data_IF_955399406673
#
_entry.id   IF_955399406673
#
_cell.length_a   1.000
_cell.length_b   1.000
_cell.length_c   1.000
_cell.angle_alpha   90.00
_cell.angle_beta   90.00
_cell.angle_gamma   90.00
#
_symmetry.space_group_name_H-M   'P 1'
#
loop_
_entity.id
_entity.type
_entity.pdbx_description
1 polymer ?
2 non-polymer ?
3 non-polymer ?
4 non-polymer ?
5 non-polymer ?
6 non-polymer ?
7 non-polymer ?
8 non-polymer ?
9 water ?
#
# COMPACT_ATOMS: atom_id res chain seq x y z
N UNK A 6 -13.54 6.44 -34.44
CA UNK A 6 -14.16 7.66 -33.79
C UNK A 6 -14.29 7.47 -32.27
N UNK A 7 -14.36 8.58 -31.51
CA UNK A 7 -14.65 8.70 -30.06
C UNK A 7 -16.00 8.17 -29.63
N UNK A 8 -17.00 8.59 -30.39
CA UNK A 8 -18.39 8.23 -30.11
C UNK A 8 -18.54 6.76 -30.45
N UNK A 9 -17.84 6.37 -31.50
CA UNK A 9 -17.96 5.01 -32.04
C UNK A 9 -17.32 4.06 -31.08
N UNK A 10 -16.11 4.45 -30.69
CA UNK A 10 -15.33 3.70 -29.70
C UNK A 10 -16.11 3.46 -28.42
N UNK A 11 -16.72 4.53 -27.94
CA UNK A 11 -17.35 4.48 -26.65
C UNK A 11 -18.48 3.48 -26.80
N UNK A 12 -19.11 3.51 -27.96
CA UNK A 12 -20.32 2.70 -28.20
C UNK A 12 -19.94 1.22 -28.32
N UNK A 13 -18.85 0.97 -29.02
CA UNK A 13 -18.35 -0.39 -29.28
C UNK A 13 -17.78 -0.98 -28.01
N UNK A 14 -17.29 -0.11 -27.13
CA UNK A 14 -16.73 -0.58 -25.89
C UNK A 14 -17.92 -0.95 -25.03
N UNK A 15 -18.97 -0.16 -25.13
CA UNK A 15 -20.18 -0.44 -24.36
C UNK A 15 -20.81 -1.74 -24.77
N UNK A 16 -20.73 -2.03 -26.06
CA UNK A 16 -21.44 -3.22 -26.55
C UNK A 16 -20.62 -4.40 -26.07
N UNK A 17 -19.32 -4.20 -25.94
CA UNK A 17 -18.46 -5.33 -25.58
C UNK A 17 -18.72 -5.67 -24.13
N UNK A 18 -19.01 -4.64 -23.35
CA UNK A 18 -19.25 -4.76 -21.91
C UNK A 18 -20.55 -5.50 -21.67
N UNK A 19 -21.56 -5.11 -22.42
CA UNK A 19 -22.90 -5.76 -22.38
C UNK A 19 -22.85 -7.24 -22.70
N UNK A 20 -22.10 -7.56 -23.75
CA UNK A 20 -21.93 -8.94 -24.24
C UNK A 20 -21.37 -9.86 -23.19
N UNK A 21 -20.35 -9.34 -22.53
CA UNK A 21 -19.66 -10.00 -21.42
C UNK A 21 -20.65 -10.45 -20.36
N UNK A 22 -21.55 -9.52 -19.97
CA UNK A 22 -22.55 -9.80 -18.90
C UNK A 22 -23.70 -10.67 -19.45
N UNK A 23 -24.04 -10.45 -20.72
CA UNK A 23 -25.08 -11.25 -21.37
C UNK A 23 -24.64 -12.68 -21.50
N UNK A 24 -23.34 -12.88 -21.69
CA UNK A 24 -22.81 -14.25 -21.88
C UNK A 24 -22.94 -15.03 -20.57
N UNK A 26 -25.22 -14.29 -18.24
CA UNK A 26 -26.66 -14.43 -18.05
C UNK A 26 -27.23 -15.66 -18.77
N UNK A 27 -26.70 -15.98 -19.94
CA UNK A 27 -27.20 -17.15 -20.68
C UNK A 27 -26.30 -18.37 -20.59
N UNK A 28 -25.31 -18.29 -19.72
CA UNK A 28 -24.46 -19.43 -19.42
C UNK A 28 -23.65 -19.88 -20.62
N UNK A 29 -23.30 -18.91 -21.45
CA UNK A 29 -22.60 -19.15 -22.72
C UNK A 29 -21.10 -19.05 -22.57
N UNK A 30 -20.47 -20.19 -22.29
CA UNK A 30 -19.07 -20.19 -21.89
C UNK A 30 -18.18 -19.91 -23.09
N UNK A 31 -18.60 -20.39 -24.23
CA UNK A 31 -17.78 -20.26 -25.44
C UNK A 31 -17.62 -18.79 -25.84
N UNK A 32 -18.73 -18.06 -25.82
CA UNK A 32 -18.72 -16.64 -26.09
C UNK A 32 -17.88 -15.93 -25.05
N UNK A 33 -18.22 -16.16 -23.79
CA UNK A 33 -17.46 -15.58 -22.70
C UNK A 33 -15.95 -15.77 -22.88
N UNK A 34 -15.52 -16.98 -23.23
CA UNK A 34 -14.12 -17.21 -23.45
C UNK A 34 -13.59 -16.36 -24.56
N UNK A 35 -14.42 -16.18 -25.60
CA UNK A 35 -13.99 -15.48 -26.80
C UNK A 35 -13.81 -14.00 -26.54
N UNK A 36 -14.43 -13.52 -25.46
CA UNK A 36 -14.49 -12.08 -25.15
C UNK A 36 -13.25 -11.61 -24.38
N UNK A 37 -12.52 -12.58 -23.87
CA UNK A 37 -11.31 -12.31 -23.11
C UNK A 37 -10.11 -12.33 -24.02
N UNK A 38 -9.15 -11.50 -23.66
CA UNK A 38 -7.95 -11.30 -24.45
C UNK A 38 -7.12 -12.58 -24.43
N UNK A 39 -6.46 -12.82 -25.56
CA UNK A 39 -5.37 -13.78 -25.65
C UNK A 39 -4.14 -13.07 -26.25
N UNK A 40 -2.92 -13.44 -25.82
CA UNK A 40 -1.73 -12.83 -26.43
C UNK A 40 -1.68 -12.88 -27.96
N UNK A 41 -2.31 -13.91 -28.51
CA UNK A 41 -2.44 -14.05 -29.96
C UNK A 41 -3.28 -12.90 -30.54
N UNK A 42 -4.23 -12.44 -29.74
CA UNK A 42 -5.15 -11.34 -30.13
C UNK A 42 -4.33 -10.10 -30.36
N UNK A 43 -3.18 -10.12 -29.69
CA UNK A 43 -2.23 -8.99 -29.62
C UNK A 43 -1.12 -9.18 -30.64
N UNK A 44 -0.98 -10.44 -31.03
CA UNK A 44 -0.03 -10.87 -32.05
C UNK A 44 1.28 -11.38 -31.48
N UNK A 45 1.25 -11.76 -30.20
CA UNK A 45 2.47 -12.23 -29.50
C UNK A 45 2.94 -13.61 -30.01
N UNK A 52 6.47 -11.71 -21.83
CA UNK A 52 7.72 -11.42 -21.15
C UNK A 52 7.58 -10.15 -20.29
N UNK A 53 6.72 -9.26 -20.79
CA UNK A 53 6.26 -8.11 -20.04
C UNK A 53 4.81 -8.44 -19.84
N UNK A 54 4.57 -9.73 -20.04
CA UNK A 54 3.27 -10.42 -19.98
C UNK A 54 2.15 -9.70 -20.70
N UNK A 55 2.53 -9.14 -21.85
CA UNK A 55 1.58 -8.54 -22.79
C UNK A 55 0.37 -9.42 -23.06
N UNK A 56 -0.80 -8.91 -22.68
CA UNK A 56 -2.08 -9.52 -23.01
C UNK A 56 -2.59 -10.45 -21.94
N UNK A 57 -1.73 -10.72 -20.96
CA UNK A 57 -2.09 -11.56 -19.79
C UNK A 57 -3.19 -10.96 -18.93
N UNK A 58 -4.19 -11.78 -18.70
CA UNK A 58 -5.45 -11.33 -18.17
C UNK A 58 -5.52 -11.64 -16.71
N UNK A 59 -6.41 -10.95 -16.02
CA UNK A 59 -6.73 -11.25 -14.64
C UNK A 59 -8.13 -10.86 -14.27
N UNK A 60 -8.52 -11.34 -13.10
CA UNK A 60 -9.91 -11.28 -12.67
C UNK A 60 -10.05 -11.34 -11.15
N UNK A 61 -10.83 -10.41 -10.61
CA UNK A 61 -11.21 -10.42 -9.20
C UNK A 61 -12.71 -10.45 -9.14
N UNK A 62 -13.17 -11.57 -8.60
CA UNK A 62 -14.54 -11.75 -8.24
C UNK A 62 -14.77 -11.17 -6.87
N UNK A 63 -16.01 -10.81 -6.59
CA UNK A 63 -16.34 -10.15 -5.33
C UNK A 63 -15.84 -10.93 -4.08
N UNK A 64 -14.91 -10.32 -3.35
CA UNK A 64 -14.34 -10.92 -2.15
C UNK A 64 -13.24 -11.94 -2.36
N UNK A 65 -12.87 -12.13 -3.62
CA UNK A 65 -11.85 -13.13 -4.01
C UNK A 65 -10.42 -12.64 -4.07
N UNK A 66 -9.45 -13.56 -3.97
CA UNK A 66 -8.14 -13.07 -4.33
C UNK A 66 -8.08 -12.97 -5.85
N UNK A 67 -6.88 -12.67 -6.33
CA UNK A 67 -6.65 -12.41 -7.76
C UNK A 67 -6.41 -13.70 -8.54
N UNK A 68 -7.07 -13.78 -9.69
CA UNK A 68 -6.87 -14.87 -10.67
C UNK A 68 -6.13 -14.31 -11.86
N UNK A 69 -5.12 -15.04 -12.28
CA UNK A 69 -4.23 -14.59 -13.33
C UNK A 69 -4.12 -15.61 -14.41
N UNK A 70 -4.18 -15.11 -15.63
CA UNK A 70 -3.95 -15.94 -16.80
C UNK A 70 -5.26 -16.54 -17.16
N UNK A 71 -5.38 -16.89 -18.44
CA UNK A 71 -6.66 -17.35 -19.03
C UNK A 71 -7.16 -18.61 -18.35
N UNK A 72 -6.23 -19.41 -17.84
CA UNK A 72 -6.62 -20.69 -17.30
C UNK A 72 -7.36 -20.59 -15.99
N UNK A 73 -6.80 -19.81 -15.09
CA UNK A 73 -7.42 -19.57 -13.79
C UNK A 73 -8.69 -18.76 -14.01
N UNK A 74 -8.57 -17.75 -14.86
CA UNK A 74 -9.71 -16.87 -15.11
C UNK A 74 -10.88 -17.59 -15.76
N UNK A 75 -10.62 -18.30 -16.87
CA UNK A 75 -11.71 -18.97 -17.61
C UNK A 75 -12.25 -20.16 -16.79
N UNK A 76 -11.36 -20.77 -16.04
CA UNK A 76 -11.76 -21.87 -15.19
C UNK A 76 -12.84 -21.38 -14.24
N UNK A 77 -12.60 -20.21 -13.65
CA UNK A 77 -13.48 -19.67 -12.60
C UNK A 77 -14.86 -19.33 -13.19
N UNK A 78 -14.87 -18.84 -14.42
CA UNK A 78 -16.15 -18.52 -15.08
C UNK A 78 -16.94 -19.75 -15.49
N UNK A 79 -16.20 -20.79 -15.86
CA UNK A 79 -16.80 -22.07 -16.26
C UNK A 79 -17.48 -22.62 -15.03
N UNK A 80 -16.80 -22.47 -13.90
CA UNK A 80 -17.28 -22.97 -12.60
C UNK A 80 -18.53 -22.22 -12.22
N UNK A 81 -18.40 -20.90 -12.23
CA UNK A 81 -19.47 -20.00 -11.79
C UNK A 81 -20.74 -20.34 -12.56
N UNK A 83 -21.34 -23.05 -14.15
CA UNK A 83 -21.80 -24.43 -13.93
C UNK A 83 -22.57 -24.50 -12.62
N UNK A 84 -22.37 -23.51 -11.75
CA UNK A 84 -22.97 -23.53 -10.40
C UNK A 84 -24.20 -22.64 -10.26
N UNK A 85 -24.53 -21.92 -11.31
CA UNK A 85 -25.60 -20.92 -11.19
C UNK A 85 -26.74 -21.31 -12.09
N UNK A 86 -27.93 -21.36 -11.49
CA UNK A 86 -29.15 -21.74 -12.23
C UNK A 86 -29.73 -20.52 -12.93
N UNK A 87 -29.52 -19.37 -12.32
CA UNK A 87 -30.07 -18.11 -12.82
C UNK A 87 -29.22 -16.92 -12.38
N UNK A 88 -28.83 -16.09 -13.34
CA UNK A 88 -28.17 -14.82 -13.05
C UNK A 88 -28.62 -13.71 -13.99
N UNK A 89 -28.97 -12.58 -13.38
CA UNK A 89 -29.18 -11.36 -14.16
C UNK A 89 -28.39 -10.19 -13.60
N UNK A 90 -27.72 -9.48 -14.49
CA UNK A 90 -27.04 -8.23 -14.14
C UNK A 90 -27.83 -7.03 -14.63
N UNK A 91 -28.04 -6.10 -13.72
CA UNK A 91 -28.67 -4.82 -13.97
C UNK A 91 -27.65 -3.73 -13.74
N UNK A 92 -27.11 -3.22 -14.83
CA UNK A 92 -25.94 -2.38 -14.74
C UNK A 92 -26.40 -0.98 -14.68
N UNK A 93 -25.83 -0.25 -13.76
CA UNK A 93 -26.03 1.17 -13.67
C UNK A 93 -24.72 1.92 -13.53
N UNK A 94 -24.87 3.23 -13.55
CA UNK A 94 -23.76 4.17 -13.40
C UNK A 94 -22.59 3.79 -14.31
N UNK A 95 -22.90 3.40 -15.54
CA UNK A 95 -21.84 2.91 -16.43
C UNK A 95 -21.02 4.10 -16.98
N UNK A 96 -19.72 4.08 -16.76
CA UNK A 96 -18.84 5.12 -17.30
C UNK A 96 -17.76 4.49 -18.12
N UNK A 97 -17.56 5.06 -19.32
CA UNK A 97 -16.51 4.62 -20.27
C UNK A 97 -15.40 5.66 -20.50
N UNK A 98 -14.18 5.18 -20.42
CA UNK A 98 -13.02 5.99 -20.75
C UNK A 98 -12.15 5.26 -21.73
N UNK A 99 -12.03 5.84 -22.90
CA UNK A 99 -11.21 5.28 -23.97
C UNK A 99 -9.99 6.10 -24.18
N UNK A 100 -8.84 5.47 -24.00
CA UNK A 100 -7.55 6.10 -24.26
C UNK A 100 -6.70 5.18 -25.13
N UNK A 101 -6.52 5.59 -26.37
CA UNK A 101 -5.77 4.81 -27.36
C UNK A 101 -6.43 3.49 -27.65
N UNK A 102 -5.70 2.43 -27.38
CA UNK A 102 -6.16 1.10 -27.72
C UNK A 102 -6.57 0.38 -26.47
N UNK A 103 -6.80 1.16 -25.42
CA UNK A 103 -7.31 0.64 -24.13
C UNK A 103 -8.54 1.40 -23.67
N UNK A 104 -9.50 0.65 -23.13
CA UNK A 104 -10.70 1.29 -22.59
C UNK A 104 -11.02 0.79 -21.21
N UNK A 105 -11.47 1.72 -20.39
CA UNK A 105 -11.79 1.49 -18.99
C UNK A 105 -13.26 1.74 -18.79
N UNK A 106 -13.97 0.70 -18.35
CA UNK A 106 -15.37 0.79 -18.01
C UNK A 106 -15.53 0.54 -16.50
N UNK A 107 -16.23 1.45 -15.84
CA UNK A 107 -16.69 1.25 -14.46
C UNK A 107 -18.20 1.21 -14.48
N UNK A 108 -18.75 0.35 -13.64
CA UNK A 108 -20.20 0.28 -13.45
C UNK A 108 -20.55 -0.32 -12.12
N UNK A 109 -21.79 -0.06 -11.71
CA UNK A 109 -22.44 -0.81 -10.66
C UNK A 109 -23.14 -2.03 -11.27
N UNK A 110 -22.72 -3.19 -10.76
CA UNK A 110 -23.38 -4.48 -11.03
C UNK A 110 -24.36 -4.75 -9.92
N UNK A 111 -25.64 -4.55 -10.24
CA UNK A 111 -26.77 -4.97 -9.40
C UNK A 111 -27.19 -6.37 -9.85
N UNK A 112 -26.73 -7.34 -9.10
CA UNK A 112 -26.81 -8.75 -9.48
C UNK A 112 -27.91 -9.44 -8.71
N UNK A 113 -28.72 -10.21 -9.45
CA UNK A 113 -29.69 -11.10 -8.86
C UNK A 113 -29.36 -12.49 -9.33
N UNK A 114 -29.12 -13.39 -8.39
CA UNK A 114 -28.88 -14.77 -8.76
C UNK A 114 -29.57 -15.82 -7.93
N UNK A 115 -29.61 -16.96 -8.59
CA UNK A 115 -30.18 -18.20 -8.08
C UNK A 115 -29.31 -19.39 -8.44
N UNK A 116 -28.79 -20.03 -7.39
CA UNK A 116 -28.09 -21.30 -7.51
C UNK A 116 -28.98 -22.50 -7.25
N UNK A 126 -33.92 -22.44 -6.47
CA UNK A 126 -33.07 -21.61 -5.60
C UNK A 126 -33.49 -20.13 -5.48
N UNK A 127 -33.74 -19.68 -4.22
CA UNK A 127 -33.97 -18.28 -3.82
C UNK A 127 -33.04 -17.29 -4.47
N UNK A 128 -33.64 -16.16 -4.86
CA UNK A 128 -32.91 -15.06 -5.55
C UNK A 128 -32.31 -14.10 -4.54
N UNK A 129 -31.00 -14.00 -4.61
CA UNK A 129 -30.26 -13.12 -3.75
C UNK A 129 -29.60 -12.06 -4.58
N UNK A 130 -29.69 -10.85 -4.05
CA UNK A 130 -29.12 -9.65 -4.67
C UNK A 130 -27.78 -9.29 -4.09
N UNK A 131 -26.88 -8.81 -4.97
CA UNK A 131 -25.60 -8.21 -4.59
C UNK A 131 -25.44 -6.86 -5.20
N UNK A 132 -24.91 -5.94 -4.40
CA UNK A 132 -24.49 -4.63 -4.90
C UNK A 132 -22.97 -4.68 -5.05
N UNK A 133 -22.54 -4.57 -6.30
CA UNK A 133 -21.14 -4.79 -6.62
C UNK A 133 -20.76 -3.65 -7.54
N UNK A 134 -19.50 -3.24 -7.47
CA UNK A 134 -18.95 -2.28 -8.44
C UNK A 134 -17.81 -2.94 -9.18
N UNK A 135 -17.65 -2.57 -10.45
CA UNK A 135 -16.62 -3.20 -11.29
C UNK A 135 -15.88 -2.20 -12.12
N UNK A 136 -14.62 -2.53 -12.32
CA UNK A 136 -13.73 -1.93 -13.31
C UNK A 136 -13.31 -2.99 -14.28
N UNK A 137 -13.71 -2.78 -15.52
CA UNK A 137 -13.35 -3.66 -16.61
C UNK A 137 -12.42 -2.91 -17.57
N UNK A 138 -11.33 -3.58 -17.91
CA UNK A 138 -10.36 -3.05 -18.82
C UNK A 138 -10.39 -3.83 -20.12
N UNK A 139 -10.57 -3.09 -21.21
CA UNK A 139 -10.63 -3.62 -22.56
C UNK A 139 -9.46 -3.17 -23.41
N UNK A 140 -9.14 -4.06 -24.31
CA UNK A 140 -8.08 -3.83 -25.25
C UNK A 140 -8.64 -3.96 -26.65
N UNK A 141 -8.11 -3.12 -27.53
CA UNK A 141 -8.58 -3.11 -28.90
C UNK A 141 -7.85 -4.19 -29.68
N UNK A 142 -8.63 -4.98 -30.41
CA UNK A 142 -8.09 -6.04 -31.27
C UNK A 142 -8.82 -6.09 -32.62
N UNK A 143 -8.20 -6.73 -33.62
CA UNK A 143 -8.83 -6.73 -34.92
C UNK A 143 -10.16 -7.41 -34.80
N UNK A 144 -10.27 -8.32 -33.85
CA UNK A 144 -11.49 -9.09 -33.67
C UNK A 144 -12.42 -8.42 -32.66
N UNK A 145 -12.12 -7.17 -32.36
CA UNK A 145 -12.95 -6.36 -31.46
C UNK A 145 -12.36 -6.15 -30.09
N UNK A 146 -13.04 -5.35 -29.27
CA UNK A 146 -12.58 -5.04 -27.91
C UNK A 146 -12.64 -6.28 -27.07
N UNK A 147 -11.52 -6.58 -26.44
CA UNK A 147 -11.38 -7.77 -25.61
C UNK A 147 -11.02 -7.39 -24.16
N UNK A 148 -11.53 -8.18 -23.23
CA UNK A 148 -11.26 -8.04 -21.79
C UNK A 148 -9.83 -8.44 -21.43
N UNK A 149 -9.24 -7.54 -20.71
CA UNK A 149 -7.89 -7.71 -20.20
C UNK A 149 -8.01 -7.98 -18.72
N UNK A 150 -8.93 -7.28 -18.11
CA UNK A 150 -9.11 -7.37 -16.65
C UNK A 150 -10.52 -7.09 -16.27
N UNK A 151 -11.02 -7.87 -15.32
CA UNK A 151 -12.29 -7.64 -14.61
C UNK A 151 -12.08 -7.63 -13.12
N UNK A 152 -12.43 -6.50 -12.49
CA UNK A 152 -12.30 -6.41 -11.04
C UNK A 152 -13.59 -5.96 -10.45
N UNK A 153 -14.19 -6.84 -9.63
CA UNK A 153 -15.51 -6.64 -9.07
C UNK A 153 -15.44 -6.75 -7.58
N UNK A 154 -16.18 -5.87 -6.91
CA UNK A 154 -16.09 -5.78 -5.48
C UNK A 154 -17.40 -5.39 -4.85
N UNK A 155 -17.67 -5.88 -3.65
CA UNK A 155 -18.83 -5.48 -2.87
C UNK A 155 -18.73 -4.04 -2.36
N UNK A 156 -19.87 -3.38 -2.36
CA UNK A 156 -20.03 -2.08 -1.76
C UNK A 156 -20.51 -2.37 -0.35
N UNK A 157 -19.65 -2.17 0.64
CA UNK A 157 -19.93 -2.55 2.02
C UNK A 157 -20.30 -1.36 2.88
N UNK A 158 -21.35 -1.53 3.68
CA UNK A 158 -21.83 -0.50 4.63
C UNK A 158 -21.25 -0.69 6.03
N UNK B 7 10.61 -2.61 -22.22
CA UNK B 7 10.17 -4.02 -22.06
C UNK B 7 10.54 -4.57 -20.68
N UNK B 8 11.81 -4.93 -20.57
CA UNK B 8 12.41 -5.32 -19.29
C UNK B 8 12.43 -4.05 -18.46
N UNK B 9 12.44 -2.93 -19.19
CA UNK B 9 12.58 -1.61 -18.56
C UNK B 9 11.24 -1.08 -18.16
N UNK B 10 10.29 -1.42 -19.01
CA UNK B 10 8.90 -1.00 -18.80
C UNK B 10 8.41 -1.61 -17.53
N UNK B 11 8.71 -2.88 -17.34
CA UNK B 11 8.19 -3.58 -16.18
C UNK B 11 8.76 -2.91 -14.94
N UNK B 12 10.01 -2.49 -15.02
CA UNK B 12 10.74 -1.91 -13.88
C UNK B 12 10.22 -0.50 -13.60
N UNK B 13 10.01 0.27 -14.66
CA UNK B 13 9.49 1.63 -14.47
C UNK B 13 8.09 1.55 -13.88
N UNK B 14 7.26 0.62 -14.36
CA UNK B 14 5.86 0.52 -13.88
C UNK B 14 5.89 0.15 -12.40
N UNK B 15 6.85 -0.69 -12.07
CA UNK B 15 6.97 -1.24 -10.73
C UNK B 15 7.30 -0.10 -9.80
N UNK B 16 8.09 0.81 -10.35
CA UNK B 16 8.62 1.94 -9.60
C UNK B 16 7.46 2.91 -9.32
N UNK B 17 6.62 3.08 -10.33
CA UNK B 17 5.48 4.01 -10.24
C UNK B 17 4.50 3.44 -9.23
N UNK B 18 4.32 2.13 -9.27
CA UNK B 18 3.38 1.45 -8.36
C UNK B 18 3.94 1.58 -6.94
N UNK B 19 5.25 1.43 -6.80
CA UNK B 19 5.92 1.57 -5.48
C UNK B 19 5.79 3.01 -4.92
N UNK B 20 6.01 3.99 -5.78
CA UNK B 20 5.92 5.40 -5.44
C UNK B 20 4.51 5.79 -4.96
N UNK B 21 3.52 5.07 -5.47
CA UNK B 21 2.09 5.43 -5.24
C UNK B 21 1.74 5.05 -3.80
N UNK B 22 2.15 3.85 -3.43
CA UNK B 22 1.92 3.34 -2.07
C UNK B 22 2.78 4.07 -1.05
N UNK B 23 3.96 4.47 -1.47
CA UNK B 23 4.84 5.15 -0.54
C UNK B 23 4.28 6.51 -0.20
N UNK B 24 3.73 7.19 -1.20
CA UNK B 24 3.20 8.57 -1.00
C UNK B 24 2.09 8.53 0.02
N UNK B 26 1.62 6.10 2.32
CA UNK B 26 2.27 5.80 3.61
C UNK B 26 2.70 7.08 4.34
N UNK B 27 3.35 7.97 3.59
CA UNK B 27 3.99 9.10 4.21
C UNK B 27 3.15 10.36 4.08
N UNK B 28 1.94 10.14 3.62
CA UNK B 28 0.91 11.17 3.52
C UNK B 28 1.35 12.33 2.65
N UNK B 29 1.95 11.98 1.53
CA UNK B 29 2.44 12.97 0.58
C UNK B 29 1.48 13.21 -0.58
N UNK B 30 0.70 14.27 -0.43
CA UNK B 30 -0.46 14.52 -1.26
C UNK B 30 0.01 15.04 -2.58
N UNK B 31 1.07 15.81 -2.52
CA UNK B 31 1.59 16.42 -3.72
C UNK B 31 2.08 15.34 -4.69
N UNK B 32 2.81 14.37 -4.17
CA UNK B 32 3.36 13.30 -5.00
C UNK B 32 2.22 12.42 -5.47
N UNK B 33 1.30 12.11 -4.57
CA UNK B 33 0.19 11.24 -4.94
C UNK B 33 -0.57 11.92 -6.06
N UNK B 34 -0.75 13.22 -5.94
CA UNK B 34 -1.57 13.96 -6.90
C UNK B 34 -0.92 13.88 -8.27
N UNK B 35 0.40 13.91 -8.27
CA UNK B 35 1.19 14.00 -9.50
C UNK B 35 1.24 12.62 -10.19
N UNK B 36 0.92 11.59 -9.41
CA UNK B 36 1.09 10.19 -9.86
C UNK B 36 -0.15 9.77 -10.58
N UNK B 37 -1.22 10.49 -10.30
CA UNK B 37 -2.51 10.21 -10.93
C UNK B 37 -2.55 10.99 -12.19
N UNK B 38 -3.08 10.35 -13.22
CA UNK B 38 -3.21 10.93 -14.55
C UNK B 38 -4.07 12.21 -14.57
N UNK B 39 -3.69 13.11 -15.47
CA UNK B 39 -4.53 14.19 -15.94
C UNK B 39 -4.65 14.09 -17.48
N UNK B 40 -5.76 14.56 -18.05
CA UNK B 40 -5.89 14.55 -19.52
C UNK B 40 -4.88 15.44 -20.25
N UNK B 41 -4.28 16.35 -19.51
CA UNK B 41 -3.19 17.18 -20.05
C UNK B 41 -1.94 16.31 -20.32
N UNK B 42 -1.79 15.27 -19.51
CA UNK B 42 -0.65 14.31 -19.57
C UNK B 42 -0.74 13.53 -20.87
N UNK B 43 -1.92 13.62 -21.46
CA UNK B 43 -2.28 12.83 -22.62
C UNK B 43 -2.36 13.77 -23.83
N UNK B 44 -2.51 15.06 -23.52
CA UNK B 44 -2.49 16.11 -24.53
C UNK B 44 -3.87 16.66 -24.85
N UNK B 45 -4.82 16.38 -23.97
CA UNK B 45 -6.21 16.87 -24.15
C UNK B 45 -6.39 18.31 -23.62
N UNK B 52 -15.34 13.61 -24.44
CA UNK B 52 -15.60 12.79 -25.62
C UNK B 52 -15.68 11.31 -25.28
N UNK B 53 -14.48 10.74 -25.25
CA UNK B 53 -14.28 9.33 -24.96
C UNK B 53 -13.73 9.28 -23.55
N UNK B 54 -13.86 10.42 -22.91
CA UNK B 54 -13.25 10.70 -21.60
C UNK B 54 -11.84 10.16 -21.48
N UNK B 55 -11.06 10.35 -22.54
CA UNK B 55 -9.62 10.07 -22.53
C UNK B 55 -8.97 10.52 -21.24
N UNK B 56 -8.39 9.55 -20.54
CA UNK B 56 -7.54 9.83 -19.36
C UNK B 56 -8.28 10.20 -18.08
N UNK B 57 -9.59 9.99 -18.06
CA UNK B 57 -10.40 10.22 -16.84
C UNK B 57 -10.21 9.07 -15.88
N UNK B 58 -9.84 9.42 -14.67
CA UNK B 58 -9.42 8.47 -13.64
C UNK B 58 -10.61 8.00 -12.80
N UNK B 59 -10.42 6.84 -12.20
CA UNK B 59 -11.37 6.26 -11.25
C UNK B 59 -10.69 5.49 -10.13
N UNK B 60 -11.38 5.35 -9.01
CA UNK B 60 -10.78 4.77 -7.81
C UNK B 60 -11.79 4.06 -6.96
N UNK B 61 -11.45 2.82 -6.59
CA UNK B 61 -12.27 2.04 -5.68
C UNK B 61 -11.43 1.63 -4.50
N UNK B 62 -11.79 2.18 -3.35
CA UNK B 62 -11.15 1.84 -2.07
C UNK B 62 -11.88 0.62 -1.48
N UNK B 63 -11.27 -0.07 -0.52
CA UNK B 63 -11.93 -1.32 -0.11
C UNK B 63 -13.30 -1.10 0.47
N UNK B 64 -14.27 -1.77 -0.14
CA UNK B 64 -15.67 -1.69 0.24
C UNK B 64 -16.44 -0.49 -0.25
N UNK B 65 -15.74 0.46 -0.89
CA UNK B 65 -16.38 1.68 -1.40
C UNK B 65 -17.04 1.55 -2.75
N UNK B 66 -17.97 2.45 -3.05
CA UNK B 66 -18.34 2.59 -4.43
C UNK B 66 -17.24 3.27 -5.26
N UNK B 67 -17.57 3.54 -6.50
CA UNK B 67 -16.60 4.07 -7.44
C UNK B 67 -16.48 5.58 -7.29
N UNK B 68 -15.26 6.05 -7.26
CA UNK B 68 -15.00 7.50 -7.34
C UNK B 68 -14.47 7.78 -8.75
N UNK B 69 -15.01 8.79 -9.40
CA UNK B 69 -14.63 9.16 -10.76
C UNK B 69 -14.17 10.63 -10.89
N UNK B 70 -13.05 10.80 -11.59
CA UNK B 70 -12.47 12.10 -11.80
C UNK B 70 -11.52 12.47 -10.71
N UNK B 71 -10.51 13.23 -11.09
CA UNK B 71 -9.43 13.63 -10.17
C UNK B 71 -9.93 14.24 -8.86
N UNK B 72 -10.97 15.05 -8.96
CA UNK B 72 -11.49 15.78 -7.81
C UNK B 72 -12.02 14.85 -6.74
N UNK B 73 -12.89 13.93 -7.17
CA UNK B 73 -13.46 12.89 -6.28
C UNK B 73 -12.36 12.02 -5.74
N UNK B 74 -11.45 11.65 -6.61
CA UNK B 74 -10.39 10.76 -6.20
C UNK B 74 -9.45 11.42 -5.18
N UNK B 75 -9.06 12.67 -5.41
CA UNK B 75 -8.02 13.32 -4.57
C UNK B 75 -8.63 13.74 -3.23
N UNK B 76 -9.88 14.15 -3.30
CA UNK B 76 -10.61 14.47 -2.11
C UNK B 76 -10.59 13.31 -1.16
N UNK B 77 -10.78 12.15 -1.74
CA UNK B 77 -10.86 10.91 -0.92
C UNK B 77 -9.52 10.58 -0.28
N UNK B 78 -8.44 10.89 -0.98
CA UNK B 78 -7.08 10.61 -0.45
C UNK B 78 -6.69 11.57 0.70
N UNK B 79 -7.13 12.83 0.59
CA UNK B 79 -6.92 13.82 1.64
C UNK B 79 -7.62 13.35 2.91
N UNK B 80 -8.87 13.00 2.73
CA UNK B 80 -9.70 12.51 3.84
C UNK B 80 -9.09 11.26 4.50
N UNK B 81 -8.70 10.28 3.66
CA UNK B 81 -8.16 9.02 4.17
C UNK B 81 -6.92 9.34 4.98
N UNK B 83 -6.01 12.17 6.36
CA UNK B 83 -6.31 12.96 7.54
C UNK B 83 -6.83 12.04 8.65
N UNK B 84 -7.46 10.96 8.28
CA UNK B 84 -8.19 10.18 9.27
C UNK B 84 -7.46 8.90 9.61
N UNK B 85 -6.24 8.81 9.10
CA UNK B 85 -5.35 7.63 9.30
C UNK B 85 -4.08 8.12 9.92
N UNK B 86 -3.91 7.75 11.18
CA UNK B 86 -2.74 8.16 11.95
C UNK B 86 -1.50 7.48 11.42
N UNK B 87 -1.64 6.19 11.13
CA UNK B 87 -0.52 5.39 10.63
C UNK B 87 -0.97 4.42 9.61
N UNK B 88 -0.23 4.33 8.52
CA UNK B 88 -0.47 3.26 7.52
C UNK B 88 0.78 2.80 6.83
N UNK B 89 0.87 1.47 6.73
CA UNK B 89 1.90 0.85 5.93
C UNK B 89 1.29 -0.19 5.02
N UNK B 90 1.79 -0.19 3.78
CA UNK B 90 1.53 -1.26 2.82
C UNK B 90 2.76 -2.10 2.66
N UNK B 91 2.51 -3.41 2.62
CA UNK B 91 3.47 -4.43 2.31
C UNK B 91 2.91 -5.24 1.15
N UNK B 92 3.39 -4.92 -0.04
CA UNK B 92 2.85 -5.55 -1.23
C UNK B 92 3.48 -6.92 -1.43
N UNK B 93 2.60 -7.82 -1.82
CA UNK B 93 3.07 -9.08 -2.28
C UNK B 93 2.44 -9.52 -3.56
N UNK B 94 3.14 -10.45 -4.17
CA UNK B 94 2.70 -11.17 -5.35
C UNK B 94 2.35 -10.18 -6.44
N UNK B 95 3.23 -9.21 -6.58
CA UNK B 95 3.05 -8.14 -7.56
C UNK B 95 3.22 -8.66 -8.97
N UNK B 96 2.22 -8.43 -9.80
CA UNK B 96 2.40 -8.82 -11.21
C UNK B 96 2.12 -7.69 -12.18
N UNK B 97 3.04 -7.53 -13.12
CA UNK B 97 2.95 -6.48 -14.16
C UNK B 97 2.79 -6.99 -15.59
N UNK B 98 1.82 -6.41 -16.27
CA UNK B 98 1.56 -6.71 -17.67
C UNK B 98 1.52 -5.42 -18.48
N UNK B 99 2.47 -5.28 -19.38
CA UNK B 99 2.56 -4.08 -20.22
C UNK B 99 2.14 -4.41 -21.62
N UNK B 100 1.23 -3.60 -22.13
CA UNK B 100 0.75 -3.70 -23.50
C UNK B 100 0.66 -2.32 -24.14
N UNK B 101 1.62 -2.01 -25.00
CA UNK B 101 1.65 -0.69 -25.61
C UNK B 101 1.89 0.36 -24.56
N UNK B 102 0.90 1.24 -24.35
CA UNK B 102 1.10 2.40 -23.49
C UNK B 102 0.32 2.28 -22.20
N UNK B 103 -0.21 1.08 -22.01
CA UNK B 103 -0.93 0.73 -20.79
C UNK B 103 -0.27 -0.41 -20.05
N UNK B 104 -0.29 -0.29 -18.75
CA UNK B 104 0.23 -1.33 -17.86
C UNK B 104 -0.82 -1.71 -16.84
N UNK B 105 -0.90 -3.01 -16.61
CA UNK B 105 -1.81 -3.56 -15.62
C UNK B 105 -1.00 -4.26 -14.56
N UNK B 106 -1.24 -3.82 -13.34
CA UNK B 106 -0.57 -4.32 -12.18
C UNK B 106 -1.59 -4.83 -11.18
N UNK B 107 -1.51 -6.11 -10.83
CA UNK B 107 -2.29 -6.70 -9.75
C UNK B 107 -1.36 -6.98 -8.56
N UNK B 108 -1.88 -6.80 -7.37
CA UNK B 108 -1.08 -7.14 -6.21
C UNK B 108 -1.93 -7.39 -5.01
N UNK B 109 -1.26 -7.94 -4.01
CA UNK B 109 -1.84 -8.08 -2.67
C UNK B 109 -1.31 -6.96 -1.79
N UNK B 110 -2.24 -6.17 -1.26
CA UNK B 110 -1.94 -5.10 -0.32
C UNK B 110 -2.12 -5.69 1.05
N UNK B 111 -0.99 -5.98 1.69
CA UNK B 111 -0.98 -6.32 3.12
C UNK B 111 -0.86 -5.00 3.90
N UNK B 112 -1.98 -4.60 4.44
CA UNK B 112 -2.17 -3.26 5.04
C UNK B 112 -2.18 -3.30 6.57
N UNK B 113 -1.33 -2.44 7.13
CA UNK B 113 -1.20 -2.30 8.56
C UNK B 113 -1.52 -0.86 8.86
N UNK B 114 -2.53 -0.64 9.68
CA UNK B 114 -2.84 0.72 10.11
C UNK B 114 -3.14 0.82 11.59
N UNK B 115 -3.20 2.06 12.02
CA UNK B 115 -3.43 2.41 13.42
C UNK B 115 -3.97 3.81 13.60
N UNK B 116 -4.83 3.93 14.59
CA UNK B 116 -5.36 5.23 14.97
C UNK B 116 -4.61 5.92 16.11
N UNK B 117 -5.15 7.04 16.56
CA UNK B 117 -4.47 7.76 17.60
C UNK B 117 -4.52 6.99 18.89
N UNK B 118 -3.54 7.23 19.75
CA UNK B 118 -3.45 6.49 20.98
C UNK B 118 -4.42 7.01 22.02
N UNK B 119 -4.80 6.16 22.97
CA UNK B 119 -5.74 6.44 24.05
C UNK B 119 -5.18 7.51 24.92
N UNK B 120 -3.85 7.56 24.97
CA UNK B 120 -3.18 8.64 25.68
C UNK B 120 -1.70 8.80 25.37
N UNK B 121 -1.10 9.65 26.18
CA UNK B 121 0.27 10.12 25.94
C UNK B 121 1.26 9.00 26.16
N UNK B 122 0.82 7.92 26.81
CA UNK B 122 1.74 6.81 27.16
C UNK B 122 1.99 5.88 25.97
N UNK B 123 1.16 6.02 24.94
CA UNK B 123 1.35 5.23 23.73
C UNK B 123 1.53 6.09 22.53
N UNK B 124 2.28 5.51 21.62
CA UNK B 124 2.55 6.06 20.29
C UNK B 124 1.36 6.01 19.36
N UNK B 125 0.76 4.84 19.30
CA UNK B 125 -0.46 4.65 18.55
C UNK B 125 -1.51 3.89 19.28
N UNK B 126 -2.66 3.86 18.65
CA UNK B 126 -3.73 2.98 19.04
C UNK B 126 -3.37 1.57 18.61
N UNK B 127 -4.25 0.61 18.86
CA UNK B 127 -3.98 -0.73 18.42
C UNK B 127 -3.83 -0.77 16.92
N UNK B 128 -3.03 -1.69 16.47
CA UNK B 128 -2.84 -1.88 15.05
C UNK B 128 -3.83 -2.89 14.49
N UNK B 129 -4.23 -2.62 13.26
CA UNK B 129 -5.13 -3.48 12.51
C UNK B 129 -4.53 -3.87 11.17
N UNK B 130 -4.68 -5.13 10.80
CA UNK B 130 -4.28 -5.58 9.45
C UNK B 130 -5.45 -5.82 8.53
N UNK B 131 -5.22 -5.61 7.24
CA UNK B 131 -6.16 -5.99 6.16
C UNK B 131 -5.47 -6.70 5.05
N UNK B 132 -6.19 -7.68 4.52
CA UNK B 132 -5.83 -8.42 3.31
C UNK B 132 -6.74 -7.91 2.20
N UNK B 133 -6.09 -7.28 1.25
CA UNK B 133 -6.71 -6.55 0.17
C UNK B 133 -5.92 -6.95 -1.09
N UNK B 134 -6.59 -6.97 -2.22
CA UNK B 134 -5.94 -7.12 -3.52
C UNK B 134 -6.34 -5.91 -4.40
N UNK B 135 -5.43 -5.54 -5.30
CA UNK B 135 -5.63 -4.38 -6.18
C UNK B 135 -5.28 -4.68 -7.60
N UNK B 136 -6.08 -4.05 -8.46
CA UNK B 136 -5.73 -3.88 -9.85
C UNK B 136 -5.49 -2.39 -10.15
N UNK B 137 -4.25 -2.09 -10.50
CA UNK B 137 -3.84 -0.73 -10.85
C UNK B 137 -3.49 -0.65 -12.33
N UNK B 138 -4.08 0.32 -12.99
CA UNK B 138 -3.90 0.54 -14.43
C UNK B 138 -3.13 1.83 -14.62
N UNK B 139 -1.95 1.70 -15.20
CA UNK B 139 -1.08 2.81 -15.50
C UNK B 139 -1.05 3.10 -16.98
N UNK B 140 -0.65 4.32 -17.22
CA UNK B 140 -0.62 4.91 -18.53
C UNK B 140 0.72 5.63 -18.78
N UNK B 141 1.32 5.30 -19.91
CA UNK B 141 2.57 5.91 -20.37
C UNK B 141 2.34 7.38 -20.73
N UNK B 142 3.12 8.24 -20.11
CA UNK B 142 3.08 9.69 -20.36
C UNK B 142 4.50 10.21 -20.43
N UNK B 143 4.70 11.41 -20.99
CA UNK B 143 6.07 11.88 -21.07
C UNK B 143 6.72 12.09 -19.72
N UNK B 144 5.92 12.06 -18.66
CA UNK B 144 6.43 12.39 -17.32
C UNK B 144 6.47 11.15 -16.48
N UNK B 145 6.31 10.04 -17.17
CA UNK B 145 6.31 8.73 -16.55
C UNK B 145 4.95 8.08 -16.57
N UNK B 146 4.90 6.95 -15.89
CA UNK B 146 3.72 6.13 -15.75
C UNK B 146 2.86 6.76 -14.70
N UNK B 147 1.61 6.94 -15.09
CA UNK B 147 0.61 7.61 -14.28
C UNK B 147 -0.58 6.72 -14.11
N UNK B 148 -1.15 6.77 -12.93
CA UNK B 148 -2.33 5.97 -12.59
C UNK B 148 -3.54 6.45 -13.32
N UNK B 149 -4.25 5.49 -13.89
CA UNK B 149 -5.53 5.73 -14.55
C UNK B 149 -6.70 5.19 -13.68
N UNK B 150 -6.47 4.02 -13.10
CA UNK B 150 -7.42 3.38 -12.20
C UNK B 150 -6.69 2.68 -11.07
N UNK B 151 -7.25 2.78 -9.88
CA UNK B 151 -6.91 1.94 -8.77
C UNK B 151 -8.18 1.30 -8.28
N UNK B 152 -8.20 -0.01 -8.23
CA UNK B 152 -9.36 -0.74 -7.67
C UNK B 152 -8.88 -1.73 -6.66
N UNK B 153 -9.28 -1.51 -5.43
CA UNK B 153 -8.86 -2.32 -4.29
C UNK B 153 -10.06 -2.89 -3.62
N UNK B 154 -9.89 -4.11 -3.11
CA UNK B 154 -10.97 -4.86 -2.50
C UNK B 154 -10.50 -5.83 -1.42
N UNK B 155 -11.34 -6.03 -0.38
CA UNK B 155 -11.04 -7.03 0.62
C UNK B 155 -11.07 -8.43 0.07
N UNK B 156 -10.17 -9.25 0.57
CA UNK B 156 -10.28 -10.68 0.35
C UNK B 156 -11.05 -11.22 1.53
N UNK B 157 -12.27 -11.67 1.26
CA UNK B 157 -13.25 -12.07 2.30
C UNK B 157 -13.40 -13.59 2.50
N UNK B 158 -13.39 -14.01 3.76
CA UNK B 158 -13.58 -15.45 4.09
C UNK B 158 -15.01 -15.90 3.79
N UNK C 6 10.18 23.85 33.64
CA UNK C 6 8.87 23.25 34.05
C UNK C 6 8.97 21.72 33.95
N UNK C 7 8.40 21.02 34.94
CA UNK C 7 8.29 19.57 34.90
C UNK C 7 7.50 19.12 33.68
N UNK C 8 6.38 19.78 33.47
CA UNK C 8 5.50 19.46 32.35
C UNK C 8 6.27 19.62 31.04
N UNK C 9 7.12 20.64 31.00
CA UNK C 9 7.90 20.95 29.80
C UNK C 9 9.03 19.94 29.64
N UNK C 10 9.70 19.67 30.75
CA UNK C 10 10.79 18.69 30.79
C UNK C 10 10.29 17.32 30.30
N UNK C 11 9.16 16.90 30.85
CA UNK C 11 8.57 15.63 30.47
C UNK C 11 8.29 15.61 28.96
N UNK C 12 7.79 16.72 28.42
CA UNK C 12 7.46 16.81 26.99
C UNK C 12 8.73 16.76 26.14
N UNK C 13 9.77 17.45 26.61
CA UNK C 13 11.02 17.54 25.83
C UNK C 13 11.79 16.22 25.83
N UNK C 14 11.74 15.51 26.95
CA UNK C 14 12.34 14.16 27.05
C UNK C 14 11.57 13.21 26.15
N UNK C 15 10.26 13.37 26.09
CA UNK C 15 9.42 12.49 25.27
C UNK C 15 9.74 12.66 23.78
N UNK C 16 10.09 13.86 23.43
CA UNK C 16 10.32 14.22 22.03
C UNK C 16 11.64 13.61 21.64
N UNK C 17 12.59 13.69 22.57
CA UNK C 17 13.94 13.14 22.33
C UNK C 17 13.88 11.62 22.23
N UNK C 18 13.07 11.03 23.10
CA UNK C 18 12.92 9.57 23.13
C UNK C 18 12.38 9.11 21.79
N UNK C 19 11.37 9.84 21.37
CA UNK C 19 10.68 9.62 20.11
C UNK C 19 11.54 9.72 18.89
N UNK C 20 12.47 10.66 18.94
CA UNK C 20 13.35 10.99 17.83
C UNK C 20 14.40 9.93 17.67
N UNK C 21 14.68 9.32 18.80
CA UNK C 21 15.67 8.23 18.91
C UNK C 21 15.20 7.06 18.03
N UNK C 22 14.04 6.57 18.40
CA UNK C 22 13.38 5.48 17.66
C UNK C 22 13.12 5.79 16.19
N UNK C 23 12.64 7.00 15.91
CA UNK C 23 12.34 7.39 14.53
C UNK C 23 13.59 7.44 13.68
N UNK C 24 14.68 7.86 14.28
CA UNK C 24 15.97 7.94 13.57
C UNK C 24 16.38 6.53 13.12
N UNK C 26 14.16 3.98 12.77
CA UNK C 26 13.20 3.54 11.77
C UNK C 26 13.60 3.94 10.37
N UNK C 27 14.19 5.12 10.25
CA UNK C 27 14.43 5.63 8.93
C UNK C 27 15.88 5.50 8.56
N UNK C 28 16.61 4.83 9.42
CA UNK C 28 17.99 4.51 9.17
C UNK C 28 18.86 5.73 9.15
N UNK C 29 18.50 6.70 9.97
CA UNK C 29 19.18 7.99 9.97
C UNK C 29 20.30 7.99 11.00
N UNK C 30 21.47 7.53 10.55
CA UNK C 30 22.61 7.35 11.44
C UNK C 30 23.03 8.70 11.99
N UNK C 31 23.01 9.75 11.17
CA UNK C 31 23.52 11.05 11.63
C UNK C 31 22.71 11.59 12.82
N UNK C 32 21.40 11.49 12.72
CA UNK C 32 20.50 12.04 13.73
C UNK C 32 20.64 11.20 14.98
N UNK C 33 20.73 9.91 14.73
CA UNK C 33 20.86 8.97 15.83
C UNK C 33 22.12 9.27 16.59
N UNK C 34 23.18 9.50 15.84
CA UNK C 34 24.48 9.80 16.43
C UNK C 34 24.46 11.06 17.27
N UNK C 35 23.69 12.03 16.79
CA UNK C 35 23.62 13.36 17.42
C UNK C 35 22.84 13.32 18.70
N UNK C 36 22.14 12.21 18.91
CA UNK C 36 21.23 12.05 20.05
C UNK C 36 21.94 11.46 21.26
N UNK C 37 23.12 10.91 21.02
CA UNK C 37 23.92 10.30 22.09
C UNK C 37 24.83 11.33 22.70
N UNK C 38 24.79 11.36 24.02
CA UNK C 38 25.65 12.21 24.81
C UNK C 38 27.11 12.09 24.41
N UNK C 39 27.81 13.21 24.50
CA UNK C 39 29.29 13.24 24.46
C UNK C 39 29.77 14.03 25.67
N UNK C 40 30.97 13.74 26.20
CA UNK C 40 31.33 14.53 27.41
C UNK C 40 31.51 16.01 27.13
N UNK C 41 31.76 16.33 25.87
CA UNK C 41 31.85 17.73 25.42
C UNK C 41 30.51 18.47 25.63
N UNK C 42 29.43 17.70 25.63
CA UNK C 42 28.04 18.22 25.80
C UNK C 42 27.95 18.77 27.20
N UNK C 43 28.86 18.25 28.01
CA UNK C 43 28.90 18.51 29.46
C UNK C 43 29.99 19.53 29.81
N UNK C 44 30.90 19.74 28.88
CA UNK C 44 31.96 20.73 29.05
C UNK C 44 33.21 20.06 29.56
N UNK C 45 33.18 18.73 29.49
CA UNK C 45 34.34 17.89 29.82
C UNK C 45 35.39 17.95 28.71
N UNK C 46 36.41 17.11 28.84
CA UNK C 46 37.54 17.11 27.89
C UNK C 46 38.52 15.96 28.13
N UNK C 52 38.27 10.94 34.52
CA UNK C 52 37.47 11.46 35.61
C UNK C 52 36.79 10.40 36.50
N UNK C 53 35.48 10.65 36.61
CA UNK C 53 34.47 9.72 37.12
C UNK C 53 33.65 9.36 35.89
N UNK C 54 34.34 9.46 34.75
CA UNK C 54 33.82 9.14 33.41
C UNK C 54 32.52 9.81 33.06
N UNK C 55 32.38 11.04 33.54
CA UNK C 55 31.26 11.94 33.20
C UNK C 55 30.87 11.89 31.73
N UNK C 56 29.58 11.61 31.54
CA UNK C 56 28.95 11.60 30.21
C UNK C 56 29.31 10.42 29.31
N UNK C 57 30.02 9.45 29.86
CA UNK C 57 30.42 8.18 29.15
C UNK C 57 29.23 7.21 28.96
N UNK C 58 28.88 7.00 27.71
CA UNK C 58 27.64 6.34 27.33
C UNK C 58 27.74 4.81 27.32
N UNK C 59 26.58 4.18 27.40
CA UNK C 59 26.45 2.72 27.23
C UNK C 59 25.13 2.24 26.64
N UNK C 60 25.19 1.03 26.15
CA UNK C 60 24.14 0.43 25.39
C UNK C 60 24.08 -1.09 25.56
N UNK C 61 22.87 -1.56 25.78
CA UNK C 61 22.55 -2.98 25.78
C UNK C 61 21.37 -3.20 24.83
N UNK C 62 21.66 -3.86 23.70
CA UNK C 62 20.65 -4.31 22.73
C UNK C 62 20.07 -5.66 23.22
N UNK C 63 18.85 -6.01 22.78
CA UNK C 63 18.21 -7.23 23.26
C UNK C 63 19.10 -8.46 23.15
N UNK C 64 19.42 -9.03 24.31
CA UNK C 64 20.27 -10.23 24.43
C UNK C 64 21.76 -10.03 24.32
N UNK C 65 22.20 -8.79 24.19
CA UNK C 65 23.62 -8.53 24.03
C UNK C 65 24.36 -8.28 25.36
N UNK C 66 25.69 -8.33 25.29
CA UNK C 66 26.47 -7.81 26.38
C UNK C 66 26.45 -6.27 26.35
N UNK C 67 27.17 -5.68 27.30
CA UNK C 67 27.17 -4.23 27.45
C UNK C 67 28.17 -3.64 26.46
N UNK C 68 27.75 -2.58 25.78
CA UNK C 68 28.69 -1.77 25.00
C UNK C 68 28.94 -0.46 25.73
N UNK C 69 30.20 -0.10 25.87
CA UNK C 69 30.60 1.11 26.60
C UNK C 69 31.40 2.09 25.74
N UNK C 70 31.07 3.36 25.88
CA UNK C 70 31.72 4.42 25.08
C UNK C 70 31.04 4.65 23.74
N UNK C 71 31.08 5.89 23.31
CA UNK C 71 30.33 6.33 22.11
C UNK C 71 30.77 5.49 20.89
N UNK C 72 32.06 5.16 20.87
CA UNK C 72 32.65 4.40 19.75
C UNK C 72 31.99 3.03 19.63
N UNK C 73 31.93 2.32 20.76
CA UNK C 73 31.39 0.97 20.72
C UNK C 73 29.92 1.06 20.38
N UNK C 74 29.27 2.08 20.93
CA UNK C 74 27.81 2.22 20.88
C UNK C 74 27.35 2.54 19.45
N UNK C 75 27.98 3.55 18.86
CA UNK C 75 27.64 4.00 17.51
C UNK C 75 27.96 2.91 16.49
N UNK C 76 29.10 2.25 16.68
CA UNK C 76 29.46 1.13 15.82
C UNK C 76 28.38 0.05 15.78
N UNK C 77 27.76 -0.23 16.92
CA UNK C 77 26.74 -1.28 16.97
C UNK C 77 25.54 -0.80 16.18
N UNK C 78 25.21 0.50 16.29
CA UNK C 78 24.04 1.05 15.55
C UNK C 78 24.27 1.08 14.03
N UNK C 79 25.49 1.37 13.66
CA UNK C 79 25.86 1.41 12.25
C UNK C 79 25.65 0.00 11.67
N UNK C 80 26.10 -1.00 12.40
CA UNK C 80 25.96 -2.41 11.99
C UNK C 80 24.51 -2.86 11.95
N UNK C 81 23.79 -2.55 13.01
CA UNK C 81 22.40 -2.99 13.12
C UNK C 81 21.58 -2.39 11.99
N UNK C 83 22.60 -1.28 9.22
CA UNK C 83 23.00 -1.66 7.83
C UNK C 83 22.38 -2.98 7.53
N UNK C 84 22.11 -3.72 8.60
CA UNK C 84 21.71 -5.10 8.49
C UNK C 84 20.21 -5.28 8.65
N UNK C 85 19.52 -4.16 8.76
CA UNK C 85 18.08 -4.19 8.96
C UNK C 85 17.41 -3.59 7.76
N UNK C 86 16.58 -4.40 7.11
CA UNK C 86 15.91 -3.97 5.85
C UNK C 86 14.75 -3.06 6.16
N UNK C 87 14.05 -3.44 7.21
CA UNK C 87 12.86 -2.75 7.66
C UNK C 87 12.61 -2.90 9.15
N UNK C 88 12.43 -1.76 9.82
CA UNK C 88 12.08 -1.74 11.24
C UNK C 88 11.09 -0.64 11.60
N UNK C 89 10.17 -0.99 12.49
CA UNK C 89 9.22 -0.04 13.06
C UNK C 89 9.09 -0.32 14.51
N UNK C 90 9.08 0.74 15.28
CA UNK C 90 8.83 0.69 16.73
C UNK C 90 7.50 1.29 17.00
N UNK C 91 6.72 0.58 17.78
CA UNK C 91 5.48 1.08 18.38
C UNK C 91 5.59 1.03 19.89
N UNK C 92 5.92 2.18 20.46
CA UNK C 92 6.12 2.29 21.92
C UNK C 92 4.80 2.31 22.62
N UNK C 93 4.72 1.52 23.68
CA UNK C 93 3.61 1.59 24.63
C UNK C 93 4.12 1.69 26.07
N UNK C 94 3.26 2.16 26.94
CA UNK C 94 3.49 2.18 28.38
C UNK C 94 4.71 3.03 28.69
N UNK C 95 4.84 4.12 27.94
CA UNK C 95 5.94 5.04 28.14
C UNK C 95 5.77 5.81 29.46
N UNK C 96 6.78 5.69 30.32
CA UNK C 96 6.81 6.45 31.55
C UNK C 96 8.06 7.29 31.65
N UNK C 97 7.90 8.55 32.00
CA UNK C 97 9.03 9.48 32.16
C UNK C 97 9.13 9.99 33.57
N UNK C 98 10.35 9.92 34.08
CA UNK C 98 10.66 10.46 35.40
C UNK C 98 11.86 11.41 35.28
N UNK C 99 11.62 12.67 35.61
CA UNK C 99 12.68 13.68 35.51
C UNK C 99 13.10 14.10 36.89
N UNK C 100 14.37 13.92 37.15
CA UNK C 100 14.94 14.38 38.41
C UNK C 100 16.19 15.21 38.13
N UNK C 101 16.11 16.51 38.34
CA UNK C 101 17.25 17.41 38.07
C UNK C 101 17.56 17.52 36.60
N UNK C 102 18.76 17.11 36.22
CA UNK C 102 19.19 17.16 34.82
C UNK C 102 19.31 15.79 34.19
N UNK C 103 18.65 14.84 34.83
CA UNK C 103 18.56 13.46 34.34
C UNK C 103 17.10 13.02 34.21
N UNK C 104 16.80 12.29 33.15
CA UNK C 104 15.50 11.65 32.95
C UNK C 104 15.66 10.18 32.65
N UNK C 105 14.77 9.45 33.28
CA UNK C 105 14.67 8.04 33.08
C UNK C 105 13.34 7.76 32.43
N UNK C 106 13.42 7.15 31.25
CA UNK C 106 12.26 6.78 30.49
C UNK C 106 12.23 5.26 30.44
N UNK C 107 11.08 4.67 30.76
CA UNK C 107 10.89 3.26 30.47
C UNK C 107 9.76 3.08 29.49
N UNK C 108 9.93 2.11 28.61
CA UNK C 108 8.86 1.80 27.70
C UNK C 108 8.88 0.37 27.21
N UNK C 109 7.77 0.02 26.58
CA UNK C 109 7.68 -1.19 25.78
C UNK C 109 7.94 -0.89 24.32
N UNK C 110 8.94 -1.57 23.78
CA UNK C 110 9.29 -1.55 22.32
C UNK C 110 8.60 -2.72 21.66
N UNK C 111 7.52 -2.41 20.96
CA UNK C 111 6.80 -3.42 20.19
C UNK C 111 7.44 -3.29 18.81
N UNK C 112 8.40 -4.17 18.53
CA UNK C 112 9.24 -4.06 17.30
C UNK C 112 8.71 -4.98 16.21
N UNK C 113 8.49 -4.36 15.06
CA UNK C 113 8.12 -5.09 13.85
C UNK C 113 9.24 -4.89 12.85
N UNK C 114 9.79 -6.01 12.35
CA UNK C 114 10.89 -5.93 11.41
C UNK C 114 10.75 -6.93 10.29
N UNK C 115 11.35 -6.60 9.16
CA UNK C 115 11.42 -7.54 8.07
C UNK C 115 12.71 -7.50 7.30
N UNK C 116 12.99 -8.61 6.63
CA UNK C 116 14.14 -8.74 5.79
C UNK C 116 13.84 -8.56 4.31
N UNK C 117 14.88 -8.69 3.48
CA UNK C 117 14.64 -8.53 2.05
C UNK C 117 13.64 -9.53 1.48
N UNK C 118 13.03 -9.19 0.37
CA UNK C 118 12.10 -10.13 -0.21
C UNK C 118 12.78 -11.28 -0.95
N UNK C 119 12.10 -12.43 -1.02
CA UNK C 119 12.76 -13.52 -1.70
C UNK C 119 12.82 -13.23 -3.20
N UNK C 120 11.98 -12.33 -3.65
CA UNK C 120 12.02 -11.92 -5.06
C UNK C 120 11.31 -10.63 -5.28
N UNK C 121 11.34 -10.12 -6.50
CA UNK C 121 10.78 -8.77 -6.73
C UNK C 121 9.28 -8.79 -6.93
N UNK C 122 8.63 -9.91 -6.65
CA UNK C 122 7.15 -9.92 -6.70
C UNK C 122 6.70 -9.45 -5.34
N UNK C 123 7.66 -9.37 -4.42
CA UNK C 123 7.39 -8.90 -3.05
C UNK C 123 8.25 -7.74 -2.63
N UNK C 124 7.68 -7.01 -1.70
CA UNK C 124 8.24 -5.75 -1.24
C UNK C 124 9.27 -6.04 -0.13
N UNK C 125 8.90 -6.96 0.73
CA UNK C 125 9.70 -7.37 1.84
C UNK C 125 9.59 -8.86 2.09
N UNK C 126 10.54 -9.34 2.84
CA UNK C 126 10.45 -10.68 3.41
C UNK C 126 9.34 -10.70 4.44
N UNK C 127 9.08 -11.88 5.02
CA UNK C 127 8.20 -12.04 6.18
C UNK C 127 8.52 -11.08 7.32
N UNK C 128 7.48 -10.60 7.97
CA UNK C 128 7.63 -9.64 9.10
C UNK C 128 7.68 -10.35 10.42
N UNK C 129 8.54 -9.90 11.32
CA UNK C 129 8.57 -10.48 12.65
C UNK C 129 8.43 -9.40 13.72
N UNK C 130 7.70 -9.77 14.77
CA UNK C 130 7.48 -8.96 15.95
C UNK C 130 8.31 -9.42 17.13
N UNK C 131 8.74 -8.47 17.94
CA UNK C 131 9.43 -8.75 19.20
C UNK C 131 8.84 -7.91 20.28
N UNK C 132 8.64 -8.50 21.43
CA UNK C 132 8.23 -7.72 22.59
C UNK C 132 9.51 -7.45 23.40
N UNK C 133 9.86 -6.18 23.50
CA UNK C 133 11.09 -5.74 24.19
C UNK C 133 10.70 -4.65 25.19
N UNK C 134 11.52 -4.51 26.22
CA UNK C 134 11.39 -3.35 27.14
C UNK C 134 12.69 -2.62 27.25
N UNK C 135 12.60 -1.32 27.45
CA UNK C 135 13.78 -0.45 27.54
C UNK C 135 13.74 0.55 28.68
N UNK C 136 14.91 0.74 29.26
CA UNK C 136 15.18 1.89 30.14
C UNK C 136 16.18 2.76 29.44
N UNK C 137 15.74 3.96 29.15
CA UNK C 137 16.56 4.97 28.46
C UNK C 137 16.84 6.08 29.44
N UNK C 138 18.10 6.37 29.72
CA UNK C 138 18.50 7.51 30.54
C UNK C 138 19.01 8.66 29.64
N UNK C 139 18.41 9.84 29.84
CA UNK C 139 18.72 11.09 29.13
C UNK C 139 19.32 12.07 30.09
N UNK C 140 20.18 12.89 29.50
CA UNK C 140 20.87 13.95 30.18
C UNK C 140 20.56 15.31 29.55
N UNK C 141 20.23 16.27 30.39
CA UNK C 141 19.93 17.64 29.93
C UNK C 141 21.21 18.31 29.48
N UNK C 142 21.22 18.77 28.23
CA UNK C 142 22.31 19.58 27.65
C UNK C 142 21.82 20.85 26.93
N UNK C 143 22.72 21.79 26.64
CA UNK C 143 22.30 22.99 25.96
C UNK C 143 21.66 22.70 24.63
N UNK C 144 21.95 21.53 24.11
CA UNK C 144 21.49 21.16 22.78
C UNK C 144 20.35 20.21 22.92
N UNK C 145 19.79 20.17 24.11
CA UNK C 145 18.65 19.29 24.38
C UNK C 145 19.00 18.02 25.11
N UNK C 146 18.00 17.18 25.28
CA UNK C 146 18.19 15.96 26.02
C UNK C 146 18.86 14.91 25.17
N UNK C 147 19.94 14.38 25.72
CA UNK C 147 20.75 13.41 25.02
C UNK C 147 20.86 12.08 25.76
N UNK C 148 20.92 10.99 25.00
CA UNK C 148 21.11 9.65 25.57
C UNK C 148 22.43 9.40 26.25
N UNK C 149 22.31 8.94 27.48
CA UNK C 149 23.42 8.51 28.31
C UNK C 149 23.47 6.97 28.32
N UNK C 150 22.30 6.35 28.48
CA UNK C 150 22.14 4.87 28.47
C UNK C 150 20.87 4.42 27.74
N UNK C 151 21.01 3.32 27.01
CA UNK C 151 19.90 2.56 26.45
C UNK C 151 20.07 1.11 26.83
N UNK C 152 19.17 0.58 27.63
CA UNK C 152 19.16 -0.83 27.95
C UNK C 152 17.85 -1.43 27.49
N UNK C 153 17.93 -2.36 26.56
CA UNK C 153 16.76 -3.03 26.02
C UNK C 153 16.89 -4.56 26.16
N UNK C 154 15.76 -5.17 26.44
CA UNK C 154 15.71 -6.57 26.76
C UNK C 154 14.42 -7.24 26.34
N UNK C 155 14.49 -8.53 25.99
CA UNK C 155 13.29 -9.26 25.61
C UNK C 155 12.44 -9.57 26.84
N UNK C 156 11.14 -9.51 26.64
CA UNK C 156 10.20 -10.00 27.65
C UNK C 156 9.97 -11.48 27.35
N UNK C 157 10.49 -12.34 28.22
CA UNK C 157 10.53 -13.77 28.01
C UNK C 157 9.43 -14.32 28.82
N UNK C 158 9.02 -13.49 29.76
CA UNK C 158 7.84 -13.73 30.60
C UNK C 158 8.16 -13.53 32.08
#
# INVERSE_FOLDING_TARGET
GXSTPTPDTDVEQVGLANTAFYEAXERGDFETLSSLWLTPADLGVDEEYHDPADAGVVSCVHPGWPVLSGRGEVLRSYALIXANTEYIQFFLTDVHVSVTGDTALVTCTENILSGGPPPDDSDELGPLVGQLVVATNVFRRTPDGWKLWSHHASPVLAETGAEEGDESPD
GXSTPTPDTDVEQVGLANTAFYEAXERGDFETLSSLWLTPADLGVDEEYHDPADAGVVSCVHPGWPVLSGRGEVLRSYALIXANTEYIQFFLTDVHVSVTGDTALVTCTENILSGGPPPDDSDELGPLVGQLVVATNVFRRTPDGWKLWSHHASPVLAETGAEEGDESPD
GXSTPTPDTDVEQVGLANTAFYEAXERGDFETLSSLWLTPADLGVDEEYHDPADAGVVSCVHPGWPVLSGRGEVLRSYALIXANTEYIQFFLTDVHVSVTGDTALVTCTENILSGGPPPDDSDELGPLVGQLVVATNVFRRTPDGWKLWSHHASPVLAETGAEEGDESPD
#
